data_IF_999079166414
#
_entry.id   IF_999079166414
#
_cell.length_a   1.000
_cell.length_b   1.000
_cell.length_c   1.000
_cell.angle_alpha   90.00
_cell.angle_beta   90.00
_cell.angle_gamma   90.00
#
_symmetry.space_group_name_H-M   'P 1'
#
loop_
_entity.id
_entity.type
_entity.pdbx_description
1 polymer ?
#
# COMPACT_ATOMS: atom_id res chain seq x y z
N UNK A 1 -14.88 -7.25 2.61
CA UNK A 1 -13.27 -6.54 3.39
C UNK A 1 -13.53 -5.08 3.38
N UNK A 2 -13.67 -4.03 3.92
CA UNK A 2 -12.68 -2.86 4.22
C UNK A 2 -11.35 -2.56 2.95
N UNK A 3 -12.11 -1.43 2.50
CA UNK A 3 -11.20 -0.78 2.00
C UNK A 3 -9.92 -0.04 2.35
N UNK A 4 -8.79 -0.52 2.52
CA UNK A 4 -7.18 0.11 3.04
C UNK A 4 -6.25 0.29 2.40
N UNK A 5 -5.45 1.33 2.31
CA UNK A 5 -4.07 1.73 1.83
C UNK A 5 -3.14 2.37 3.22
N UNK A 6 -2.25 2.96 2.80
CA UNK A 6 -1.09 3.54 3.74
C UNK A 6 -1.22 4.97 3.15
N UNK A 7 -0.72 5.88 4.30
CA UNK A 7 -0.52 7.20 3.99
C UNK A 7 1.43 6.86 4.74
N UNK A 8 2.43 7.29 3.54
CA UNK A 8 3.60 7.41 3.82
C UNK A 8 4.10 9.14 4.32
N UNK A 9 3.74 9.31 5.85
CA UNK A 9 4.13 10.65 6.40
C UNK A 9 6.03 10.92 7.03
N UNK A 10 6.60 11.50 5.96
CA UNK A 10 7.71 12.12 6.80
C UNK A 10 8.09 12.07 7.86
N UNK A 11 8.87 11.71 8.29
CA UNK A 11 9.62 12.38 9.93
C UNK A 11 10.81 12.44 9.89
N UNK A 12 11.91 12.33 9.04
CA UNK A 12 13.36 12.78 8.43
C UNK A 12 13.54 12.49 7.50
N UNK A 13 14.81 12.44 6.92
CA UNK A 13 15.52 11.93 5.56
C UNK A 13 15.56 10.81 5.39
N UNK A 14 15.65 10.03 6.21
CA UNK A 14 15.94 8.45 6.39
C UNK A 14 14.69 7.89 6.74
N UNK A 15 13.47 8.22 7.04
CA UNK A 15 12.29 7.58 8.16
C UNK A 15 11.30 8.17 7.67
N UNK A 16 9.99 7.68 7.53
CA UNK A 16 8.80 8.16 7.38
C UNK A 16 7.86 7.37 8.36
N UNK A 17 6.41 7.50 9.09
CA UNK A 17 5.35 6.66 9.58
C UNK A 17 4.35 6.01 7.90
N UNK A 18 3.93 4.35 8.38
CA UNK A 18 3.27 3.65 7.91
C UNK A 18 1.89 4.34 8.54
N UNK A 19 0.91 4.97 7.61
CA UNK A 19 -0.26 5.56 8.39
C UNK A 19 -1.19 4.25 8.22
N UNK A 20 -1.20 3.17 8.47
CA UNK A 20 -2.96 2.42 7.91
C UNK A 20 -3.95 2.80 8.33
N UNK A 21 -4.73 2.91 7.38
CA UNK A 21 -6.42 3.17 7.55
C UNK A 21 -7.48 1.90 6.94
N UNK A 22 -7.89 1.71 6.58
CA UNK A 22 -9.78 1.32 6.89
C UNK A 22 -10.71 2.01 6.94
N UNK A 23 -11.73 1.85 5.69
CA UNK A 23 -12.96 2.30 5.36
C UNK A 23 -13.68 1.72 4.93
N UNK A 24 -15.06 1.96 4.67
CA UNK A 24 -16.26 1.66 4.16
C UNK A 24 -16.80 3.26 3.67
N UNK A 25 -17.65 3.14 2.49
CA UNK A 25 -18.02 4.47 2.00
C UNK A 25 -19.46 4.05 1.95
N UNK A 26 -20.22 3.33 2.95
CA UNK A 26 -21.66 3.10 3.05
C UNK A 26 -22.04 3.37 4.65
N UNK A 27 -21.47 2.73 5.50
CA UNK A 27 -21.09 2.32 6.54
C UNK A 27 -19.84 2.89 7.87
N UNK A 28 -20.52 2.77 8.87
CA UNK A 28 -19.01 2.00 10.07
C UNK A 28 -18.49 0.95 9.75
N UNK A 29 -17.39 1.07 10.29
CA UNK A 29 -16.73 -0.49 10.61
C UNK A 29 -17.14 -0.72 11.91
N UNK A 30 -18.01 -2.12 11.89
CA UNK A 30 -18.07 -3.20 12.70
C UNK A 30 -17.32 -3.05 13.69
N UNK A 31 -17.49 -3.60 14.86
CA UNK A 31 -16.65 -4.02 15.96
C UNK A 31 -15.67 -4.93 15.93
N UNK A 32 -15.92 -5.83 15.17
CA UNK A 32 -15.17 -6.79 14.98
C UNK A 32 -14.04 -6.43 13.73
N UNK A 33 -14.18 -5.64 12.63
CA UNK A 33 -13.71 -4.94 11.53
C UNK A 33 -12.54 -4.65 12.34
N UNK A 34 -12.81 -3.15 13.50
CA UNK A 34 -11.66 -2.63 14.30
C UNK A 34 -11.10 -3.17 15.20
N UNK A 35 -11.67 -4.39 15.66
CA UNK A 35 -10.85 -5.92 16.33
C UNK A 35 -9.90 -6.11 15.40
N UNK A 36 -10.43 -6.58 14.02
CA UNK A 36 -9.06 -7.20 13.44
C UNK A 36 -7.93 -6.12 12.65
N UNK A 37 -8.56 -4.90 12.56
CA UNK A 37 -6.80 -3.74 12.87
C UNK A 37 -5.96 -3.55 13.77
N UNK A 38 -6.94 -3.50 15.64
CA UNK A 38 -6.17 -4.02 16.78
C UNK A 38 -4.91 -5.26 16.41
N UNK A 39 -5.40 -6.34 16.22
CA UNK A 39 -5.07 -7.67 16.26
C UNK A 39 -4.09 -7.76 15.11
N UNK A 40 -4.16 -6.49 14.30
CA UNK A 40 -3.10 -6.46 13.29
C UNK A 40 -3.18 -7.56 12.27
N UNK A 41 -4.06 -7.34 11.47
CA UNK A 41 -4.73 -8.45 10.37
C UNK A 41 -4.65 -7.28 8.92
N UNK A 42 -4.70 -7.98 7.91
CA UNK A 42 -3.79 -7.45 6.79
C UNK A 42 -3.09 -6.46 6.41
N UNK A 43 -3.50 -5.04 6.40
CA UNK A 43 -2.39 -4.25 6.21
C UNK A 43 -1.80 -3.30 7.88
N UNK A 44 -2.74 -3.88 8.73
CA UNK A 44 -2.43 -3.44 9.89
C UNK A 44 -1.37 -4.79 10.48
N UNK A 45 -0.55 -4.10 12.24
CA UNK A 45 0.19 -5.20 12.81
C UNK A 45 0.05 -4.29 14.02
N UNK A 46 0.29 -5.63 15.17
CA UNK A 46 0.60 -5.41 16.37
C UNK A 46 1.35 -4.46 16.79
N UNK A 47 1.33 -3.62 17.68
CA UNK A 47 2.68 -2.86 18.31
C UNK A 47 3.28 -2.97 19.58
N UNK A 48 4.08 -2.80 20.06
CA UNK A 48 4.86 -2.61 21.81
C UNK A 48 3.88 -1.66 22.25
N UNK A 49 3.27 -2.00 23.05
CA UNK A 49 2.06 -1.47 23.96
C UNK A 49 2.86 -0.24 24.56
N UNK A 50 1.92 0.96 24.15
CA UNK A 50 1.93 2.16 24.41
C UNK A 50 2.92 3.02 23.42
N UNK A 51 2.93 2.67 22.00
CA UNK A 51 4.31 2.91 21.19
C UNK A 51 3.05 3.03 20.01
N UNK A 52 3.79 3.12 19.10
CA UNK A 52 3.59 3.02 17.65
C UNK A 52 4.41 2.05 16.66
N UNK A 53 5.45 1.68 17.23
CA UNK A 53 6.40 0.53 16.86
C UNK A 53 5.75 -0.74 16.93
N UNK A 54 6.04 -0.87 15.21
CA UNK A 54 5.84 -2.22 15.39
C UNK A 54 6.49 -3.73 16.30
N UNK A 55 5.69 -4.38 16.55
CA UNK A 55 5.98 -5.40 17.92
C UNK A 55 6.63 -6.45 16.80
N UNK A 56 6.68 -7.09 16.10
CA UNK A 56 7.43 -7.50 15.23
C UNK A 56 8.27 -6.40 14.26
N UNK A 57 9.49 -6.46 14.20
CA UNK A 57 10.20 -5.01 13.26
C UNK A 57 11.67 -5.46 13.92
N UNK A 58 12.57 -4.65 12.32
CA UNK A 58 14.03 -5.09 12.27
C UNK A 58 15.02 -5.53 13.56
N UNK A 59 14.41 -4.89 14.67
CA UNK A 59 15.47 -5.13 15.51
C UNK A 59 15.55 -6.29 16.68
N UNK A 60 14.44 -6.89 15.99
CA UNK A 60 14.05 -8.20 16.26
C UNK A 60 13.68 -9.71 15.31
N UNK A 61 14.76 -9.31 13.89
CA UNK A 61 14.41 -10.22 13.33
C UNK A 61 12.76 -10.36 12.69
N UNK A 62 11.70 -9.42 12.86
CA UNK A 62 10.67 -9.43 12.77
C UNK A 62 9.78 -10.81 13.05
N UNK A 63 10.63 -10.87 14.29
CA UNK A 63 9.96 -12.37 15.00
C UNK A 63 9.99 -13.64 14.36
N UNK A 64 10.83 -13.80 13.25
CA UNK A 64 11.06 -14.92 12.34
C UNK A 64 10.81 -16.22 12.70
N UNK A 65 9.95 -17.08 12.38
CA UNK A 65 9.82 -18.42 13.26
C UNK A 65 10.21 -19.57 12.01
N UNK A 66 11.78 -19.65 12.48
CA UNK A 66 12.12 -21.08 11.41
C UNK A 66 11.35 -21.92 11.26
N UNK A 67 10.98 -22.64 12.43
CA UNK A 67 10.41 -24.35 12.87
C UNK A 67 9.05 -23.92 12.19
N UNK A 68 8.35 -22.38 11.89
CA UNK A 68 7.04 -22.55 11.42
C UNK A 68 7.14 -22.58 9.68
N UNK A 69 8.12 -21.98 9.47
CA UNK A 69 8.58 -21.77 8.07
C UNK A 69 9.05 -23.07 7.40
N UNK A 70 9.77 -24.17 8.05
CA UNK A 70 10.27 -24.88 7.48
C UNK A 70 9.13 -26.94 7.83
N UNK A 71 8.23 -25.96 8.48
CA UNK A 71 7.08 -27.23 8.61
C UNK A 71 6.20 -27.04 7.57
N UNK A 72 6.21 -25.72 7.03
CA UNK A 72 5.24 -25.25 5.69
C UNK A 72 3.87 -24.21 6.59
N UNK A 73 3.86 -24.13 8.08
CA UNK A 73 3.07 -23.70 8.51
C UNK A 73 2.50 -21.86 7.84
N UNK A 74 3.86 -21.56 7.63
CA UNK A 74 4.41 -20.18 7.12
C UNK A 74 4.81 -20.25 5.99
N UNK A 75 4.81 -18.78 4.80
CA UNK A 75 5.36 -19.23 4.04
C UNK A 75 6.87 -18.35 3.96
N UNK A 76 7.24 -17.54 4.76
CA UNK A 76 8.56 -16.92 5.11
C UNK A 76 9.12 -16.71 6.48
N UNK A 77 8.13 -17.55 7.62
CA UNK A 77 8.13 -17.61 8.97
C UNK A 77 8.16 -16.14 9.51
N UNK A 78 7.83 -15.10 9.11
CA UNK A 78 6.85 -14.12 9.29
C UNK A 78 5.33 -13.76 9.36
N UNK A 79 5.39 -13.64 10.68
CA UNK A 79 3.46 -13.59 10.85
C UNK A 79 2.71 -12.63 10.13
N UNK A 80 2.00 -12.29 9.60
CA UNK A 80 1.16 -11.42 8.49
C UNK A 80 1.67 -10.56 7.94
N UNK A 81 0.67 -9.95 6.61
CA UNK A 81 0.80 -9.67 5.73
C UNK A 81 1.84 -8.48 5.64
N UNK A 82 1.34 -6.95 6.29
CA UNK A 82 1.90 -5.85 6.82
C UNK A 82 3.44 -6.56 7.29
N UNK A 83 3.40 -7.23 8.16
CA UNK A 83 5.45 -7.30 8.63
C UNK A 83 5.66 -8.10 7.03
N UNK A 84 5.25 -8.72 6.84
CA UNK A 84 6.55 -9.64 5.75
C UNK A 84 6.54 -8.35 4.78
N UNK A 85 5.68 -7.79 4.28
CA UNK A 85 6.02 -6.52 3.37
C UNK A 85 6.81 -5.91 3.80
N UNK A 86 7.21 -5.11 4.70
CA UNK A 86 7.34 -3.87 5.56
C UNK A 86 9.30 -4.61 6.05
N UNK A 87 9.33 -5.61 6.01
CA UNK A 87 10.64 -6.53 6.40
C UNK A 87 11.09 -6.59 4.98
N UNK A 88 10.78 -6.63 4.01
CA UNK A 88 11.62 -7.04 2.53
C UNK A 88 11.82 -5.39 2.38
N UNK A 89 10.60 -4.35 2.53
CA UNK A 89 10.92 -2.93 2.22
C UNK A 89 11.93 -2.79 3.26
N UNK A 90 11.96 -2.41 4.27
CA UNK A 90 12.96 -2.12 5.46
C UNK A 90 14.34 -2.68 4.84
N UNK A 91 14.73 -3.96 4.46
CA UNK A 91 15.71 -4.30 4.55
C UNK A 91 16.78 -4.06 3.01
N UNK A 92 15.90 -3.11 2.13
CA UNK A 92 16.85 -2.81 1.38
C UNK A 92 17.11 -0.84 1.52
N UNK A 93 17.46 -1.09 3.35
CA UNK A 93 17.98 0.51 3.70
C UNK A 93 16.74 1.58 3.64
N UNK A 94 17.37 2.81 4.40
CA UNK A 94 16.70 3.80 4.28
C UNK A 94 16.71 4.41 3.10
N UNK A 95 17.42 4.61 2.38
CA UNK A 95 17.58 5.16 0.82
C UNK A 95 18.17 3.73 0.39
N UNK A 96 17.50 3.42 -0.99
CA UNK A 96 17.98 2.19 -1.81
C UNK A 96 18.71 3.08 -3.22
N UNK A 97 19.96 2.71 -3.06
CA UNK A 97 20.79 2.69 -4.54
C UNK A 97 20.18 2.54 -5.94
N UNK A 98 19.63 3.06 -6.71
CA UNK A 98 18.86 2.86 -7.70
C UNK A 98 19.46 2.72 -9.14
N UNK A 99 20.98 3.43 -8.74
CA UNK A 99 22.06 3.36 -9.94
C UNK A 99 22.34 2.26 -10.39
N UNK A 100 22.08 0.69 -9.71
CA UNK A 100 22.60 -0.55 -9.71
C UNK A 100 21.30 -1.21 -10.04
N UNK A 101 20.22 -0.76 -10.26
CA UNK A 101 18.82 -1.48 -10.33
C UNK A 101 18.55 -1.84 -11.83
N UNK A 102 17.87 -2.80 -11.89
CA UNK A 102 17.91 -3.50 -13.20
C UNK A 102 16.41 -4.14 -13.34
N UNK A 103 15.90 -3.52 -13.82
CA UNK A 103 14.17 -3.49 -13.66
C UNK A 103 14.21 -4.63 -15.22
N UNK A 104 13.07 -5.47 -14.93
CA UNK A 104 12.46 -6.36 -15.87
C UNK A 104 11.28 -5.73 -16.65
N UNK A 105 10.62 -6.50 -17.85
CA UNK A 105 9.23 -6.08 -18.10
C UNK A 105 8.25 -6.08 -17.41
N UNK A 106 8.12 -6.52 -16.67
CA UNK A 106 7.25 -6.51 -15.39
C UNK A 106 7.13 -5.66 -14.35
N UNK A 107 8.23 -4.73 -14.44
CA UNK A 107 8.56 -3.72 -13.78
C UNK A 107 7.76 -2.28 -14.04
N UNK A 108 7.38 -2.43 -15.41
CA UNK A 108 6.76 -1.30 -16.39
C UNK A 108 5.81 -0.49 -15.37
N UNK A 109 5.10 -1.14 -14.08
CA UNK A 109 4.18 0.19 -13.59
C UNK A 109 5.25 0.66 -12.93
N UNK A 110 6.24 0.33 -11.80
CA UNK A 110 6.81 0.89 -11.21
C UNK A 110 8.09 2.50 -12.22
N UNK A 111 8.34 1.80 -13.26
CA UNK A 111 8.93 2.86 -14.26
C UNK A 111 8.35 3.44 -15.12
N UNK A 112 6.96 3.68 -15.24
CA UNK A 112 5.72 4.69 -15.61
C UNK A 112 5.77 5.53 -14.29
N UNK A 113 5.40 4.89 -13.31
CA UNK A 113 5.42 5.93 -11.52
C UNK A 113 6.94 6.61 -11.32
N UNK A 114 7.59 6.53 -11.62
CA UNK A 114 9.09 6.64 -11.17
C UNK A 114 8.82 8.12 -12.22
N UNK A 115 8.51 7.89 -13.77
CA UNK A 115 8.38 8.60 -14.75
C UNK A 115 7.65 10.10 -14.46
N UNK A 116 6.70 9.55 -14.04
CA UNK A 116 5.28 10.71 -13.45
C UNK A 116 5.98 11.47 -12.46
N UNK A 117 6.67 10.91 -11.60
CA UNK A 117 6.91 11.75 -10.45
C UNK A 117 8.44 12.43 -10.41
N UNK A 118 9.23 12.27 -11.27
CA UNK A 118 10.51 13.20 -11.85
C UNK A 118 10.11 13.85 -12.82
N UNK A 119 8.85 13.88 -13.78
CA UNK A 119 8.24 14.58 -14.24
C UNK A 119 7.60 15.87 -13.82
N UNK A 120 7.03 15.39 -12.82
CA UNK A 120 6.35 16.47 -11.54
C UNK A 120 7.50 17.37 -11.00
N UNK A 121 8.45 16.40 -10.37
CA UNK A 121 9.31 17.29 -9.15
C UNK A 121 10.09 17.89 -10.51
N UNK A 122 10.30 18.41 -11.58
CA UNK A 122 10.95 19.30 -12.59
C UNK A 122 10.15 20.37 -13.36
N UNK A 123 8.66 20.17 -13.74
CA UNK A 123 7.70 21.29 -14.00
C UNK A 123 7.24 22.11 -12.70
N UNK A 124 7.80 21.50 -11.27
CA UNK A 124 7.12 22.08 -9.91
C UNK A 124 8.53 23.11 -9.99
N UNK A 125 9.76 22.82 -9.97
CA UNK A 125 10.95 23.41 -9.67
C UNK A 125 10.94 24.49 -11.15
N UNK A 126 11.01 24.27 -12.17
CA UNK A 126 11.29 25.21 -13.62
C UNK A 126 10.01 26.21 -14.01
N UNK A 127 8.70 25.75 -13.55
CA UNK A 127 7.84 26.41 -13.81
C UNK A 127 6.51 26.77 -13.21
N UNK A 128 7.04 26.13 -11.58
CA UNK A 128 5.91 26.41 -10.58
C UNK A 128 4.82 25.46 -10.80
N UNK A 129 4.67 24.77 -11.52
CA UNK A 129 3.23 23.63 -12.13
C UNK A 129 3.51 22.75 -10.74
N UNK A 130 2.12 22.97 -10.10
CA UNK A 130 1.94 21.85 -9.30
C UNK A 130 1.69 20.35 -9.65
N UNK A 131 1.88 19.40 -8.58
CA UNK A 131 2.16 17.98 -9.31
C UNK A 131 0.52 17.91 -9.16
N UNK A 132 -0.23 16.25 -9.93
CA UNK A 132 -0.78 15.81 -10.13
C UNK A 132 -1.22 15.28 -8.82
N UNK A 133 -2.85 15.00 -8.43
CA UNK A 133 -3.26 14.15 -7.62
C UNK A 133 -3.44 15.59 -6.14
N UNK A 134 -3.17 16.76 -6.71
CA UNK A 134 -3.08 17.87 -4.57
C UNK A 134 -4.28 17.83 -5.09
N UNK A 135 -5.40 17.82 -5.65
CA UNK A 135 -6.49 17.71 -5.41
C UNK A 135 -7.63 16.77 -5.03
N UNK A 136 -8.39 16.74 -4.33
CA UNK A 136 -8.96 16.09 -3.45
C UNK A 136 -9.72 14.97 -4.66
N UNK A 137 -10.40 15.74 -5.38
CA UNK A 137 -10.89 14.77 -7.10
C UNK A 137 -10.30 14.04 -7.40
N UNK A 138 -9.10 14.35 -7.89
CA UNK A 138 -8.12 13.71 -8.29
C UNK A 138 -7.98 12.40 -7.85
N UNK A 139 -8.06 12.41 -6.40
CA UNK A 139 -7.41 11.21 -5.68
C UNK A 139 -8.93 10.20 -5.74
N UNK A 140 -9.89 10.66 -6.21
CA UNK A 140 -11.22 9.27 -6.20
C UNK A 140 -10.82 8.27 -7.25
N UNK A 141 -9.26 8.06 -7.29
CA UNK A 141 -9.80 6.57 -7.61
C UNK A 141 -8.93 5.58 -6.84
N UNK A 142 -9.98 4.06 -7.28
CA UNK A 142 -9.81 3.26 -6.70
C UNK A 142 -9.52 1.90 -7.35
N UNK A 143 -9.29 0.55 -6.58
CA UNK A 143 -9.11 -0.58 -7.72
C UNK A 143 -10.78 -0.71 -7.96
N UNK A 144 -10.92 -2.06 -8.96
CA UNK A 144 -11.94 -2.33 -9.39
C UNK A 144 -11.44 -3.72 -9.76
N UNK A 145 -12.63 -4.76 -9.52
CA UNK A 145 -13.12 -6.11 -9.92
C UNK A 145 -14.33 -6.34 -10.80
N UNK A 146 -14.10 -6.36 -11.99
CA UNK A 146 -15.17 -6.52 -12.73
C UNK A 146 -14.97 -7.94 -14.24
N UNK A 147 -16.14 -7.85 -14.09
CA UNK A 147 -16.48 -9.05 -15.21
C UNK A 147 -16.95 -8.39 -16.43
N UNK A 148 -16.11 -8.35 -17.35
CA UNK A 148 -16.04 -7.30 -19.09
C UNK A 148 -16.51 -8.73 -19.97
N UNK A 149 -17.33 -7.92 -21.15
CA UNK A 149 -18.08 -9.37 -22.00
C UNK A 149 -16.42 -9.03 -22.86
N UNK A 150 -16.44 -10.37 -23.44
CA UNK A 150 -15.34 -10.73 -24.72
C UNK A 150 -15.35 -9.71 -25.34
N UNK A 151 -13.76 -9.39 -25.61
CA UNK A 151 -13.36 -8.30 -26.70
C UNK A 151 -13.15 -7.28 -25.99
N UNK A 152 -14.18 -6.65 -24.79
CA UNK A 152 -14.49 -5.24 -24.61
C UNK A 152 -12.87 -4.78 -24.17
N UNK A 153 -12.33 -3.66 -24.44
CA UNK A 153 -10.88 -2.89 -23.93
C UNK A 153 -10.93 -2.83 -22.40
N UNK A 154 -9.79 -3.62 -20.91
CA UNK A 154 -10.59 -3.45 -19.77
C UNK A 154 -10.49 -1.76 -19.37
N UNK A 155 -9.65 -1.06 -20.02
CA UNK A 155 -9.71 0.75 -19.75
C UNK A 155 -11.04 1.09 -19.64
N UNK A 156 -11.67 1.06 -20.50
CA UNK A 156 -12.76 1.28 -21.48
C UNK A 156 -14.46 0.83 -20.30
N UNK A 157 -14.11 -0.37 -20.45
CA UNK A 157 -15.12 -1.20 -19.60
C UNK A 157 -15.19 -1.21 -18.16
N UNK A 158 -13.73 -0.71 -17.34
CA UNK A 158 -13.43 -0.57 -15.83
C UNK A 158 -13.89 0.72 -15.26
N UNK A 159 -13.72 1.79 -16.37
CA UNK A 159 -13.22 3.16 -16.01
C UNK A 159 -14.12 3.75 -15.11
N UNK A 160 -15.63 3.29 -15.27
CA UNK A 160 -16.43 4.01 -14.23
C UNK A 160 -16.78 3.55 -12.87
N UNK A 161 -16.06 1.97 -12.41
CA UNK A 161 -15.99 1.18 -11.62
C UNK A 161 -14.59 1.76 -10.62
N UNK A 162 -13.48 2.42 -11.57
CA UNK A 162 -12.03 2.44 -10.68
C UNK A 162 -12.30 4.28 -10.03
N UNK A 163 -13.64 4.81 -10.15
CA UNK A 163 -14.23 5.61 -9.90
C UNK A 163 -14.33 5.90 -8.19
N UNK A 164 -13.63 6.50 -7.31
CA UNK A 164 -14.81 6.05 -5.75
C UNK A 164 -15.99 7.63 -6.00
N UNK A 165 -16.81 7.22 -5.49
CA UNK A 165 -17.79 7.69 -5.01
C UNK A 165 -18.72 7.92 -3.77
N UNK A 166 -18.95 8.61 -3.60
CA UNK A 166 -19.49 8.81 -1.62
C UNK A 166 -20.69 7.99 -1.78
N UNK A 167 -21.38 7.03 -0.89
CA UNK A 167 -22.16 5.97 -0.95
C UNK A 167 -22.45 5.21 -1.95
N UNK A 168 -21.47 5.01 -2.36
CA UNK A 168 -21.61 4.02 -3.78
C UNK A 168 -20.35 2.62 -3.02
N UNK A 169 -20.82 1.54 -3.21
CA UNK A 169 -20.11 0.62 -2.96
C UNK A 169 -18.62 0.32 -3.62
N UNK A 170 -17.48 -0.65 -3.24
CA UNK A 170 -16.54 -0.76 -3.88
C UNK A 170 -17.13 -1.87 -5.38
N UNK A 171 -16.48 -1.87 -6.08
CA UNK A 171 -16.69 -2.63 -7.03
C UNK A 171 -15.41 -3.64 -7.30
N UNK A 172 -16.28 -4.84 -6.87
CA UNK A 172 -15.80 -6.06 -6.69
C UNK A 172 -16.83 -7.11 -7.26
N UNK A 173 -16.74 -7.78 -8.09
CA UNK A 173 -16.95 -9.04 -8.59
C UNK A 173 -16.30 -10.13 -7.62
#
# INVERSE_FOLDING_TARGET
HPVHGHFWIPINDEQCWAWSFDYKTQRDLTTDERAAMWDGHGVHCKYVPGTYIPLANKSNDYLINRKAQKMGLTYSGVEGIAIQDSSLQESMGPICDRTKEKLAPTDKGIMMARRKLFKAIKELEEDGKLPPGVDPEEQKVRSASVLLPRGQHYKDGAEDAMRAKPGEPHASV
#
